data_IF_134404160937
#
_entry.id   IF_134404160937
#
_cell.length_a   1.000
_cell.length_b   1.000
_cell.length_c   1.000
_cell.angle_alpha   90.00
_cell.angle_beta   90.00
_cell.angle_gamma   90.00
#
_symmetry.space_group_name_H-M   'P 1'
#
loop_
_entity.id
_entity.type
_entity.pdbx_description
1 polymer ?
#
# COMPACT_ATOMS: atom_id res chain seq x y z
N UNK A 1 17.28 116.16 26.82
CA UNK A 1 17.08 116.14 25.52
C UNK A 1 17.82 114.80 24.39
N UNK A 2 16.99 113.84 24.59
CA UNK A 2 16.10 112.96 23.32
C UNK A 2 16.97 113.02 22.10
N UNK A 3 17.69 112.20 21.57
CA UNK A 3 16.95 111.06 20.66
C UNK A 3 17.18 109.72 20.12
N UNK A 4 16.29 108.93 20.49
CA UNK A 4 15.94 107.60 19.88
C UNK A 4 16.68 107.62 18.28
N UNK A 5 16.98 106.62 17.23
CA UNK A 5 16.98 106.34 16.08
C UNK A 5 17.57 104.86 15.85
N UNK A 6 16.25 103.81 15.19
CA UNK A 6 16.34 102.62 14.91
C UNK A 6 17.53 102.75 14.04
N UNK A 7 17.81 101.22 13.22
CA UNK A 7 17.74 100.46 12.03
C UNK A 7 17.63 99.24 12.43
N UNK A 8 16.92 98.75 12.04
CA UNK A 8 16.25 97.37 11.07
C UNK A 8 17.22 96.81 9.87
N UNK A 9 17.45 95.34 9.98
CA UNK A 9 17.25 94.47 8.59
C UNK A 9 17.90 93.26 8.63
N UNK A 10 17.59 92.14 8.17
CA UNK A 10 18.27 90.67 7.97
C UNK A 10 17.35 90.03 9.09
N UNK A 11 16.71 89.28 8.80
CA UNK A 11 15.95 87.76 9.39
C UNK A 11 15.04 86.61 8.54
N UNK A 12 15.33 87.27 7.04
CA UNK A 12 13.98 86.58 5.98
C UNK A 12 14.97 85.67 5.08
N UNK A 13 16.18 85.24 5.42
CA UNK A 13 16.56 83.89 4.64
C UNK A 13 16.83 82.88 4.89
N UNK A 14 17.21 83.04 6.00
CA UNK A 14 17.35 81.30 6.61
C UNK A 14 16.13 80.74 7.18
N UNK A 15 15.13 81.42 7.35
CA UNK A 15 13.99 80.41 7.94
C UNK A 15 13.51 79.77 6.99
N UNK A 16 13.51 80.06 5.40
CA UNK A 16 13.85 79.26 4.18
C UNK A 16 14.43 77.67 4.12
N UNK A 17 15.76 78.14 4.33
CA UNK A 17 16.71 77.05 4.73
C UNK A 17 16.37 76.19 5.54
N UNK A 18 16.08 76.57 6.40
CA UNK A 18 15.87 75.51 7.97
C UNK A 18 14.68 74.73 7.59
N UNK A 19 13.80 75.15 6.90
CA UNK A 19 12.68 74.19 6.83
C UNK A 19 12.55 73.21 5.64
N UNK A 20 13.32 73.52 4.34
CA UNK A 20 13.97 72.54 3.61
C UNK A 20 14.65 71.60 4.35
N UNK A 21 15.77 71.92 5.11
CA UNK A 21 16.91 70.72 5.80
C UNK A 21 15.72 70.24 6.85
N UNK A 22 15.20 70.25 7.82
CA UNK A 22 13.84 70.01 8.53
C UNK A 22 12.90 68.60 7.41
N UNK A 23 12.73 68.86 6.54
CA UNK A 23 12.29 68.00 5.36
C UNK A 23 12.81 66.82 4.68
N UNK A 24 14.29 67.25 4.89
CA UNK A 24 15.33 66.34 4.21
C UNK A 24 15.67 65.36 5.27
N UNK A 25 15.92 66.05 6.54
CA UNK A 25 15.69 65.03 7.25
C UNK A 25 14.76 64.12 8.01
N UNK A 26 13.96 64.81 7.87
CA UNK A 26 12.28 63.83 7.86
C UNK A 26 12.18 62.52 7.01
N UNK A 27 12.44 62.78 5.46
CA UNK A 27 12.75 61.74 4.73
C UNK A 27 13.77 60.83 4.82
N UNK A 28 14.79 61.19 5.18
CA UNK A 28 16.19 60.71 5.64
C UNK A 28 15.62 59.47 6.81
N UNK A 29 14.83 59.87 8.01
CA UNK A 29 14.69 59.08 9.21
C UNK A 29 13.82 58.20 8.40
N UNK A 30 13.09 58.63 7.93
CA UNK A 30 11.94 57.67 7.13
C UNK A 30 12.24 56.53 6.60
N UNK A 31 13.04 56.72 5.73
CA UNK A 31 14.04 55.78 4.94
C UNK A 31 15.14 55.42 5.66
N UNK A 32 15.34 55.55 6.70
CA UNK A 32 16.45 54.89 7.84
C UNK A 32 14.99 53.48 8.16
N UNK A 33 14.42 54.45 8.99
CA UNK A 33 13.12 53.48 9.26
C UNK A 33 12.38 52.25 8.02
N UNK A 34 12.43 52.55 7.17
CA UNK A 34 12.30 51.48 6.14
C UNK A 34 13.27 50.57 6.03
N UNK A 35 14.44 50.59 5.79
CA UNK A 35 15.33 49.82 6.21
C UNK A 35 15.73 49.20 6.95
N UNK A 36 15.71 49.96 8.31
CA UNK A 36 15.40 48.88 9.65
C UNK A 36 13.97 48.21 9.63
N UNK A 37 13.23 48.30 9.12
CA UNK A 37 12.22 46.94 9.23
C UNK A 37 12.35 46.02 7.72
N UNK A 38 12.99 46.23 7.05
CA UNK A 38 13.76 45.23 5.67
C UNK A 38 14.62 44.39 6.25
N UNK A 39 15.49 44.84 6.96
CA UNK A 39 16.74 44.27 7.54
C UNK A 39 16.16 43.29 8.75
N UNK A 40 14.91 43.56 9.75
CA UNK A 40 14.59 42.36 10.37
C UNK A 40 13.83 41.85 10.17
N UNK A 41 13.20 41.86 8.26
CA UNK A 41 12.53 40.82 7.63
C UNK A 41 13.27 39.88 6.95
N UNK A 42 14.64 40.27 6.32
CA UNK A 42 15.64 39.17 6.22
C UNK A 42 16.28 38.74 7.28
N UNK A 43 16.40 39.00 8.48
CA UNK A 43 16.98 38.48 9.40
C UNK A 43 15.91 37.41 9.93
N UNK A 44 14.97 37.81 9.71
CA UNK A 44 13.59 36.35 10.49
C UNK A 44 13.87 35.24 9.33
N UNK A 45 13.75 36.10 7.88
CA UNK A 45 13.45 34.76 6.96
C UNK A 45 14.60 33.98 6.85
N UNK A 46 16.03 34.41 7.24
CA UNK A 46 17.18 33.69 7.43
C UNK A 46 17.33 33.08 8.51
N UNK A 47 17.08 32.95 10.00
CA UNK A 47 16.78 32.34 10.83
C UNK A 47 16.05 31.42 10.36
N UNK A 48 14.64 31.64 9.83
CA UNK A 48 13.80 30.57 9.89
C UNK A 48 13.98 29.23 8.94
N UNK A 49 14.92 29.39 7.36
CA UNK A 49 15.52 28.88 6.58
C UNK A 49 16.62 28.18 7.10
N UNK A 50 17.33 28.73 7.92
CA UNK A 50 18.78 28.39 8.87
C UNK A 50 18.03 26.65 9.55
N UNK A 51 16.82 27.21 10.46
CA UNK A 51 15.67 26.35 11.34
C UNK A 51 15.05 25.25 10.62
N UNK A 52 14.51 25.30 9.41
CA UNK A 52 13.98 24.33 8.61
C UNK A 52 15.46 23.34 7.75
N UNK A 53 16.16 23.97 7.83
CA UNK A 53 17.28 23.20 7.12
C UNK A 53 18.18 21.89 8.13
N UNK A 54 18.16 22.49 9.43
CA UNK A 54 18.51 21.96 10.50
C UNK A 54 17.87 20.91 11.33
N UNK A 55 16.39 21.25 11.12
CA UNK A 55 15.56 20.06 11.13
C UNK A 55 15.29 19.19 10.01
N UNK A 56 15.87 19.29 8.75
CA UNK A 56 15.59 17.98 8.01
C UNK A 56 16.91 17.31 8.24
N UNK A 57 18.40 17.72 8.61
CA UNK A 57 19.04 17.11 8.26
C UNK A 57 19.31 16.21 9.44
N UNK A 58 18.66 16.59 11.11
CA UNK A 58 19.19 15.92 11.86
C UNK A 58 17.68 14.58 12.17
N UNK A 59 16.98 14.96 11.12
CA UNK A 59 15.74 13.83 11.01
C UNK A 59 16.13 12.76 10.35
N UNK A 60 17.34 12.58 9.43
CA UNK A 60 17.75 11.82 8.42
C UNK A 60 18.92 11.23 8.99
N UNK A 61 19.77 12.09 9.55
CA UNK A 61 20.82 11.90 10.81
C UNK A 61 20.50 10.37 11.92
N UNK A 62 19.49 11.09 12.67
CA UNK A 62 18.51 10.05 13.47
C UNK A 62 18.05 8.95 12.91
N UNK A 63 17.32 8.62 11.64
CA UNK A 63 16.84 7.52 10.99
C UNK A 63 18.28 6.59 10.46
N UNK A 64 19.25 7.51 10.07
CA UNK A 64 20.35 6.85 9.45
C UNK A 64 20.76 5.87 10.76
N UNK A 65 21.08 6.40 12.06
CA UNK A 65 22.08 5.64 13.43
C UNK A 65 20.70 5.34 13.71
N UNK A 66 19.64 4.91 13.73
CA UNK A 66 18.55 4.17 13.95
C UNK A 66 18.86 2.66 13.09
N UNK A 67 18.92 3.30 11.62
CA UNK A 67 19.63 1.93 10.66
C UNK A 67 20.80 0.81 10.89
N UNK A 68 21.83 1.79 11.48
CA UNK A 68 22.96 1.54 11.82
C UNK A 68 22.78 0.64 13.30
N UNK A 69 21.88 1.01 14.02
CA UNK A 69 22.00 0.28 15.27
C UNK A 69 20.98 -0.83 15.22
N UNK A 70 20.51 -1.21 13.99
CA UNK A 70 19.65 -2.04 13.98
C UNK A 70 20.66 -3.18 13.03
N UNK A 71 21.57 -2.76 12.18
CA UNK A 71 22.13 -3.32 11.10
C UNK A 71 23.15 -4.05 12.15
N UNK A 72 23.26 -2.83 13.14
CA UNK A 72 24.80 -3.78 14.41
C UNK A 72 23.75 -5.11 15.08
N UNK A 73 22.78 -4.76 15.64
CA UNK A 73 22.06 -6.09 16.39
C UNK A 73 21.39 -7.71 15.90
N UNK A 74 21.40 -6.97 14.24
CA UNK A 74 21.13 -8.15 13.26
C UNK A 74 22.43 -8.71 13.44
N UNK A 75 23.89 -7.69 12.67
CA UNK A 75 24.95 -8.63 12.84
C UNK A 75 25.29 -9.64 14.04
N UNK A 76 25.05 -9.01 15.21
CA UNK A 76 25.02 -9.83 16.09
C UNK A 76 24.31 -11.26 16.77
N UNK A 77 22.95 -10.72 16.28
CA UNK A 77 22.16 -12.05 16.04
C UNK A 77 22.61 -13.03 15.23
N UNK A 78 23.04 -12.71 14.03
CA UNK A 78 23.54 -13.45 13.09
C UNK A 78 25.11 -14.30 13.54
N UNK A 79 25.77 -13.56 14.04
CA UNK A 79 27.07 -13.99 15.02
C UNK A 79 27.02 -14.82 15.60
N UNK A 80 25.71 -14.62 16.61
CA UNK A 80 25.01 -15.64 18.09
C UNK A 80 24.47 -16.79 17.17
N UNK A 81 23.99 -16.63 16.19
CA UNK A 81 22.81 -18.04 15.28
C UNK A 81 24.11 -18.65 14.81
N UNK A 82 25.22 -18.38 14.04
CA UNK A 82 26.10 -19.04 13.73
C UNK A 82 26.80 -19.68 14.38
N UNK A 83 27.42 -19.07 15.27
CA UNK A 83 28.52 -19.81 16.99
C UNK A 83 27.50 -20.87 17.24
N UNK A 84 26.10 -20.38 17.38
CA UNK A 84 25.19 -21.72 17.67
C UNK A 84 25.22 -23.09 17.10
N UNK A 85 25.33 -22.39 15.46
CA UNK A 85 25.26 -23.90 14.73
C UNK A 85 26.65 -24.34 14.64
N UNK A 86 27.69 -23.71 14.97
CA UNK A 86 29.12 -24.66 15.09
C UNK A 86 28.95 -25.14 16.06
N UNK A 87 28.58 -24.99 17.33
CA UNK A 87 28.82 -25.92 18.42
C UNK A 87 27.54 -26.96 18.21
N UNK A 88 26.19 -26.61 17.40
CA UNK A 88 25.32 -27.97 17.30
C UNK A 88 26.08 -29.01 16.77
N UNK A 89 27.25 -28.28 15.12
CA UNK A 89 27.59 -29.36 14.11
C UNK A 89 28.70 -29.95 15.18
N UNK A 90 29.83 -29.50 16.16
CA UNK A 90 30.62 -30.23 16.95
C UNK A 90 30.15 -31.00 17.76
N UNK A 91 28.97 -30.68 18.27
CA UNK A 91 28.36 -31.88 19.42
C UNK A 91 27.63 -33.10 18.06
N UNK A 92 26.76 -33.02 17.13
CA UNK A 92 26.53 -33.71 16.08
C UNK A 92 27.71 -34.72 16.07
N UNK A 93 29.18 -33.88 15.49
CA UNK A 93 30.30 -34.96 14.98
C UNK A 93 30.72 -35.56 16.04
N UNK A 94 30.76 -34.74 17.73
CA UNK A 94 31.29 -35.67 18.60
C UNK A 94 30.29 -36.98 18.86
N UNK A 95 29.50 -36.84 18.94
CA UNK A 95 28.10 -37.93 19.26
C UNK A 95 28.43 -38.70 18.35
N UNK A 96 28.08 -38.41 16.93
CA UNK A 96 28.85 -39.58 16.10
C UNK A 96 30.57 -40.22 16.29
N UNK A 97 31.14 -39.44 16.64
CA UNK A 97 32.60 -40.42 17.07
C UNK A 97 32.33 -40.87 18.00
N UNK A 98 32.04 -40.72 18.95
CA UNK A 98 31.63 -41.29 20.12
C UNK A 98 30.43 -42.68 19.62
N UNK A 99 29.81 -43.03 18.98
CA UNK A 99 28.75 -43.42 18.35
C UNK A 99 29.53 -44.54 17.64
N UNK A 100 30.73 -44.49 16.91
CA UNK A 100 31.40 -45.30 15.83
C UNK A 100 32.77 -46.13 17.20
N UNK A 101 33.23 -45.26 18.36
CA UNK A 101 33.77 -46.32 19.13
C UNK A 101 32.95 -47.05 20.24
N UNK A 102 31.66 -46.84 20.45
CA UNK A 102 30.50 -47.09 21.50
C UNK A 102 30.51 -49.23 20.50
N UNK A 103 30.20 -49.01 19.35
CA UNK A 103 29.70 -49.55 18.05
C UNK A 103 30.89 -50.36 17.98
N UNK A 104 32.17 -50.29 18.25
CA UNK A 104 33.04 -51.10 18.03
C UNK A 104 33.30 -51.88 19.08
N UNK A 105 33.37 -51.49 20.32
CA UNK A 105 33.35 -52.12 21.46
C UNK A 105 31.81 -52.87 21.78
N UNK A 106 31.04 -52.60 21.89
CA UNK A 106 29.94 -53.56 21.78
C UNK A 106 28.95 -53.93 20.29
N UNK A 107 29.56 -54.85 19.74
CA UNK A 107 28.45 -55.34 18.38
C UNK A 107 27.08 -55.53 18.30
N UNK A 108 27.00 -56.47 19.41
CA UNK A 108 25.74 -57.21 19.64
C UNK A 108 24.43 -56.89 19.51
N UNK A 109 24.07 -55.55 20.21
CA UNK A 109 22.67 -55.27 20.12
C UNK A 109 22.46 -53.91 19.40
N UNK A 110 23.29 -53.71 18.90
CA UNK A 110 23.03 -52.29 17.77
C UNK A 110 22.89 -52.46 16.76
N UNK A 111 22.78 -53.54 15.90
CA UNK A 111 22.39 -54.43 14.62
C UNK A 111 20.57 -54.10 14.25
N UNK A 112 20.03 -53.70 15.83
CA UNK A 112 18.68 -54.42 15.65
C UNK A 112 17.97 -52.61 15.40
N UNK A 113 18.58 -51.83 16.05
CA UNK A 113 18.41 -50.10 16.09
C UNK A 113 18.72 -49.91 15.03
N UNK A 114 19.53 -50.02 14.73
CA UNK A 114 20.31 -49.41 13.36
C UNK A 114 19.16 -49.73 12.20
N UNK A 115 18.72 -50.83 12.05
CA UNK A 115 17.46 -51.23 11.49
C UNK A 115 16.38 -50.55 11.75
N UNK A 116 16.00 -50.14 12.89
CA UNK A 116 14.86 -49.10 13.55
C UNK A 116 15.13 -48.06 13.05
N UNK A 117 16.36 -47.42 12.74
CA UNK A 117 16.60 -46.06 12.80
C UNK A 117 17.17 -45.88 11.03
N UNK A 118 17.36 -46.55 10.41
CA UNK A 118 17.33 -46.91 9.06
C UNK A 118 16.04 -46.70 8.34
N UNK A 119 15.28 -47.94 8.77
CA UNK A 119 13.80 -47.74 8.57
C UNK A 119 12.43 -46.23 8.66
N UNK A 120 13.37 -45.70 10.03
CA UNK A 120 12.46 -44.21 10.64
C UNK A 120 13.23 -43.10 9.29
N UNK A 121 14.45 -43.20 8.83
CA UNK A 121 14.87 -42.65 8.13
C UNK A 121 14.28 -42.73 6.31
N UNK A 122 14.49 -43.76 6.34
CA UNK A 122 13.14 -44.14 5.04
C UNK A 122 11.79 -43.72 4.96
N UNK A 123 11.47 -43.51 5.96
CA UNK A 123 9.84 -43.21 6.27
C UNK A 123 9.78 -41.26 6.20
N UNK A 124 10.96 -40.85 7.18
CA UNK A 124 11.07 -39.21 6.73
C UNK A 124 10.96 -39.02 5.34
N UNK A 125 12.31 -39.52 4.65
CA UNK A 125 12.42 -39.13 3.56
C UNK A 125 11.41 -39.46 2.27
N UNK A 126 11.09 -40.29 2.38
CA UNK A 126 9.46 -40.44 1.53
C UNK A 126 8.49 -39.75 2.17
N UNK A 127 7.88 -39.24 3.37
CA UNK A 127 7.67 -38.07 3.85
C UNK A 127 7.50 -36.83 3.32
N UNK A 128 8.49 -36.49 3.35
CA UNK A 128 9.46 -35.39 2.87
C UNK A 128 9.27 -35.11 1.11
N UNK A 129 9.68 -36.53 0.33
CA UNK A 129 9.50 -36.11 -0.79
C UNK A 129 7.94 -36.15 -1.39
N UNK A 130 7.01 -36.59 -0.46
CA UNK A 130 5.57 -36.46 -0.60
C UNK A 130 5.28 -34.89 -0.42
N UNK A 131 5.33 -34.75 0.83
CA UNK A 131 5.53 -32.97 1.47
C UNK A 131 6.14 -31.80 0.18
N UNK A 132 7.31 -32.59 -0.64
CA UNK A 132 7.83 -31.53 -1.76
C UNK A 132 7.09 -31.45 -2.98
N UNK A 133 6.62 -32.74 -2.99
CA UNK A 133 5.13 -33.06 -4.11
C UNK A 133 4.30 -31.88 -4.14
N UNK A 134 3.66 -31.95 -3.02
CA UNK A 134 2.26 -31.53 -2.35
C UNK A 134 2.62 -30.12 -2.44
N UNK A 135 3.80 -29.70 -2.25
CA UNK A 135 4.65 -28.08 -2.11
C UNK A 135 4.62 -27.69 -3.20
N UNK A 136 5.19 -28.40 -4.30
CA UNK A 136 4.77 -27.94 -5.42
C UNK A 136 3.96 -27.91 -6.63
N UNK A 137 2.97 -28.81 -6.30
CA UNK A 137 1.49 -28.47 -7.01
C UNK A 137 0.26 -27.18 -6.18
N UNK A 138 0.83 -27.29 -4.79
CA UNK A 138 0.15 -26.07 -4.37
C UNK A 138 0.86 -24.52 -5.03
N UNK A 139 2.21 -24.91 -5.19
CA UNK A 139 2.88 -23.54 -5.60
C UNK A 139 1.86 -23.21 -7.24
N UNK A 140 2.33 -24.47 -7.88
CA UNK A 140 1.51 -23.85 -9.36
C UNK A 140 0.08 -23.43 -8.88
N UNK A 141 -1.23 -24.49 -8.40
CA UNK A 141 -2.06 -23.90 -8.08
C UNK A 141 -2.34 -22.62 -7.64
N UNK A 142 -1.56 -22.08 -6.72
CA UNK A 142 -1.40 -20.36 -6.36
C UNK A 142 -1.39 -20.02 -7.33
N UNK A 143 -0.04 -20.04 -8.10
CA UNK A 143 0.31 -19.39 -9.66
C UNK A 143 -0.82 -19.31 -10.70
N UNK A 144 -1.82 -20.48 -10.80
CA UNK A 144 -2.88 -20.58 -11.80
C UNK A 144 -3.98 -19.31 -11.24
N UNK A 145 -4.05 -19.58 -9.66
CA UNK A 145 -5.14 -18.84 -9.03
C UNK A 145 -4.68 -17.33 -9.55
N UNK A 146 -3.77 -16.68 -9.16
CA UNK A 146 -3.22 -15.59 -9.53
C UNK A 146 -3.24 -15.16 -10.90
N UNK A 147 -3.30 -15.67 -11.84
CA UNK A 147 -3.00 -15.52 -13.31
C UNK A 147 -4.83 -15.19 -13.64
N UNK A 148 -5.64 -16.44 -13.29
CA UNK A 148 -7.06 -15.99 -13.13
C UNK A 148 -7.48 -14.87 -12.78
N UNK A 149 -6.87 -14.59 -11.23
CA UNK A 149 -7.71 -13.04 -10.34
C UNK A 149 -7.32 -11.65 -11.48
N UNK A 150 -6.21 -12.29 -12.10
CA UNK A 150 -5.52 -10.77 -12.82
C UNK A 150 -6.99 -10.85 -14.34
N UNK A 151 -7.44 -11.87 -14.83
CA UNK A 151 -8.09 -12.31 -15.65
C UNK A 151 -9.08 -11.98 -15.57
N UNK A 152 -9.52 -11.77 -14.52
CA UNK A 152 -11.20 -11.54 -13.68
C UNK A 152 -11.20 -10.51 -13.66
N UNK A 153 -10.00 -9.59 -13.52
CA UNK A 153 -10.14 -8.22 -12.99
C UNK A 153 -9.90 -7.60 -14.31
N UNK A 154 -9.48 -7.62 -15.26
CA UNK A 154 -9.82 -7.26 -16.65
C UNK A 154 -10.79 -7.28 -17.28
N UNK A 155 -11.61 -8.83 -16.91
CA UNK A 155 -12.84 -8.62 -17.86
C UNK A 155 -13.72 -7.75 -16.76
N UNK A 156 -13.51 -7.67 -15.37
CA UNK A 156 -14.73 -6.70 -14.76
C UNK A 156 -14.00 -5.29 -15.04
N UNK A 157 -12.91 -4.88 -15.68
CA UNK A 157 -13.14 -3.57 -16.27
C UNK A 157 -13.18 -3.10 -17.53
N UNK A 158 -13.08 -4.22 -18.18
CA UNK A 158 -13.45 -4.19 -19.49
C UNK A 158 -15.37 -3.72 -19.53
N UNK A 159 -15.98 -4.95 -18.85
CA UNK A 159 -17.04 -5.00 -18.55
C UNK A 159 -18.22 -3.67 -18.14
N UNK A 160 -17.24 -2.91 -17.35
CA UNK A 160 -17.32 -1.83 -16.33
C UNK A 160 -17.66 -0.74 -17.65
N UNK A 161 -15.74 -0.92 -18.10
CA UNK A 161 -16.32 0.33 -19.75
C UNK A 161 -17.91 0.04 -20.56
N UNK A 162 -17.68 -0.55 -20.91
CA UNK A 162 -19.21 -1.79 -21.61
C UNK A 162 -20.18 -1.15 -20.99
N UNK A 163 -20.69 -1.06 -19.51
CA UNK A 163 -21.68 -0.85 -19.10
C UNK A 163 -22.09 0.98 -18.99
N UNK A 164 -20.75 1.50 -19.32
CA UNK A 164 -20.63 2.63 -19.07
C UNK A 164 -21.16 3.54 -20.38
N UNK A 165 -20.31 2.81 -21.41
CA UNK A 165 -20.75 2.97 -22.87
C UNK A 165 -22.06 2.86 -23.41
N UNK A 166 -23.09 1.73 -23.00
CA UNK A 166 -24.54 1.68 -22.51
C UNK A 166 -25.10 2.47 -22.04
N UNK A 167 -24.43 2.90 -20.23
CA UNK A 167 -25.35 3.79 -20.17
C UNK A 167 -25.31 5.26 -20.50
N UNK A 168 -24.33 5.93 -21.28
CA UNK A 168 -23.93 6.75 -22.21
C UNK A 168 -24.89 6.86 -23.35
N UNK A 169 -24.71 6.17 -23.76
CA UNK A 169 -25.93 5.42 -25.51
C UNK A 169 -27.21 5.58 -24.70
N UNK A 170 -27.68 5.04 -23.60
CA UNK A 170 -29.07 4.89 -22.79
C UNK A 170 -29.60 6.25 -22.68
N UNK A 171 -28.61 7.17 -22.29
CA UNK A 171 -28.68 8.45 -21.71
C UNK A 171 -28.86 9.19 -22.83
N UNK A 172 -28.01 9.45 -23.96
CA UNK A 172 -28.22 9.97 -25.24
C UNK A 172 -29.64 9.62 -25.95
N UNK A 173 -30.16 8.37 -25.99
CA UNK A 173 -31.36 7.64 -26.51
C UNK A 173 -32.48 8.80 -25.55
N UNK A 174 -32.43 8.68 -24.35
CA UNK A 174 -33.42 9.74 -23.49
C UNK A 174 -33.61 10.86 -23.35
N UNK A 175 -32.64 11.47 -23.68
CA UNK A 175 -32.29 12.67 -24.44
C UNK A 175 -33.05 13.10 -25.68
N UNK A 176 -32.30 11.96 -26.71
CA UNK A 176 -32.97 12.40 -27.90
C UNK A 176 -34.08 11.93 -28.48
N UNK A 177 -35.18 11.47 -27.54
CA UNK A 177 -36.15 11.10 -27.11
C UNK A 177 -37.18 11.92 -26.86
N UNK A 178 -37.11 13.14 -26.44
CA UNK A 178 -37.84 13.83 -26.35
C UNK A 178 -38.42 14.44 -27.17
N UNK A 179 -37.97 14.70 -28.55
CA UNK A 179 -38.53 14.61 -29.98
C UNK A 179 -38.70 14.17 -31.32
N UNK A 180 -38.47 12.74 -31.17
CA UNK A 180 -38.96 12.07 -32.04
C UNK A 180 -38.85 10.49 -31.98
N UNK A 181 -40.11 9.73 -32.27
CA UNK A 181 -40.14 8.04 -32.76
C UNK A 181 -40.50 7.26 -31.59
N UNK A 182 -42.31 7.06 -31.78
CA UNK A 182 -42.79 6.07 -30.96
C UNK A 182 -42.90 4.81 -31.53
N UNK A 183 -42.41 4.67 -32.76
CA UNK A 183 -42.10 3.11 -33.87
C UNK A 183 -40.98 2.06 -33.31
N UNK A 184 -39.48 3.14 -33.35
CA UNK A 184 -38.19 2.35 -32.89
C UNK A 184 -38.40 1.87 -31.58
N UNK A 185 -38.49 2.72 -30.47
CA UNK A 185 -38.21 2.36 -29.20
C UNK A 185 -39.21 1.19 -28.92
N UNK A 186 -40.58 0.71 -29.50
CA UNK A 186 -41.30 -0.78 -29.20
C UNK A 186 -40.55 -1.91 -29.60
N UNK A 187 -39.82 -1.74 -30.56
CA UNK A 187 -38.94 -2.79 -31.46
C UNK A 187 -37.60 -2.95 -30.44
N UNK A 188 -37.19 -1.99 -29.82
CA UNK A 188 -35.75 -1.97 -29.21
C UNK A 188 -36.38 -2.33 -27.87
N UNK A 189 -37.21 -2.03 -27.39
CA UNK A 189 -38.15 -2.19 -26.02
C UNK A 189 -37.75 -4.32 -25.78
N UNK A 190 -38.37 -4.88 -27.09
CA UNK A 190 -39.11 -6.31 -27.15
C UNK A 190 -37.22 -6.73 -27.53
N UNK A 191 -36.62 -6.29 -28.18
CA UNK A 191 -35.25 -6.68 -28.04
C UNK A 191 -34.90 -6.96 -26.79
N UNK A 192 -34.90 -6.34 -26.00
CA UNK A 192 -34.55 -5.90 -24.66
C UNK A 192 -34.97 -7.09 -23.76
N UNK A 193 -36.39 -7.49 -24.18
CA UNK A 193 -37.07 -8.46 -23.31
C UNK A 193 -36.38 -9.71 -23.12
N UNK A 194 -36.50 -9.59 -24.38
CA UNK A 194 -36.15 -11.12 -25.30
C UNK A 194 -34.83 -11.24 -24.75
N UNK A 195 -33.56 -10.25 -24.81
CA UNK A 195 -32.32 -10.88 -24.30
C UNK A 195 -32.57 -10.44 -22.41
N UNK A 196 -33.24 -10.52 -22.20
CA UNK A 196 -33.23 -10.29 -20.62
C UNK A 196 -34.13 -11.80 -20.50
N UNK A 197 -35.15 -12.34 -21.22
CA UNK A 197 -35.54 -13.64 -20.88
C UNK A 197 -34.20 -14.84 -21.04
N UNK A 198 -33.75 -14.31 -21.88
CA UNK A 198 -32.33 -15.05 -22.26
C UNK A 198 -31.32 -15.11 -20.95
N UNK A 199 -30.87 -14.08 -20.35
CA UNK A 199 -30.13 -13.90 -19.32
C UNK A 199 -30.96 -14.63 -18.28
N UNK A 200 -32.13 -14.54 -17.74
CA UNK A 200 -32.68 -15.33 -16.78
C UNK A 200 -32.66 -16.81 -16.92
N UNK A 201 -33.07 -17.42 -18.40
CA UNK A 201 -33.07 -18.87 -18.95
C UNK A 201 -31.43 -19.33 -18.15
N UNK A 202 -30.32 -18.43 -18.50
CA UNK A 202 -28.96 -18.66 -18.45
C UNK A 202 -28.61 -19.05 -17.44
N UNK A 203 -29.17 -17.23 -16.23
CA UNK A 203 -28.73 -17.88 -14.72
C UNK A 203 -29.63 -18.89 -14.29
N UNK A 204 -30.65 -19.47 -14.39
CA UNK A 204 -31.21 -20.71 -13.96
C UNK A 204 -30.72 -21.89 -14.34
N UNK A 205 -29.98 -21.96 -15.36
CA UNK A 205 -29.54 -23.26 -15.90
C UNK A 205 -27.88 -22.97 -15.02
N UNK A 206 -27.40 -22.28 -14.91
CA UNK A 206 -26.02 -22.18 -14.19
C UNK A 206 -26.51 -22.23 -12.87
N UNK A 207 -27.21 -21.50 -12.15
CA UNK A 207 -27.55 -21.90 -11.01
C UNK A 207 -28.02 -23.61 -10.61
N UNK A 208 -29.06 -23.96 -11.47
CA UNK A 208 -29.50 -25.56 -10.89
C UNK A 208 -28.29 -26.41 -11.36
N UNK A 209 -27.00 -26.39 -11.92
CA UNK A 209 -25.90 -26.71 -12.49
C UNK A 209 -25.00 -27.01 -11.20
N UNK A 210 -25.02 -25.76 -10.49
CA UNK A 210 -24.23 -25.38 -9.17
C UNK A 210 -25.03 -26.27 -8.25
N UNK A 211 -26.40 -26.06 -8.15
CA UNK A 211 -27.08 -26.77 -7.03
C UNK A 211 -26.80 -28.25 -7.23
N UNK A 212 -26.70 -28.56 -8.23
CA UNK A 212 -26.53 -30.52 -8.76
C UNK A 212 -25.28 -30.47 -8.20
N UNK A 213 -23.94 -29.88 -8.45
CA UNK A 213 -22.86 -29.55 -8.00
C UNK A 213 -22.55 -30.03 -6.41
N UNK A 214 -23.19 -29.15 -6.04
CA UNK A 214 -23.11 -29.37 -4.51
C UNK A 214 -23.82 -29.77 -3.84
N UNK A 215 -24.70 -30.49 -4.37
CA UNK A 215 -25.30 -31.88 -3.73
C UNK A 215 -24.52 -33.13 -4.13
N UNK A 216 -24.26 -33.47 -5.09
CA UNK A 216 -23.07 -34.35 -5.48
C UNK A 216 -21.43 -34.03 -5.20
N UNK A 217 -21.28 -33.58 -4.67
CA UNK A 217 -19.82 -33.23 -4.08
C UNK A 217 -19.47 -33.51 -2.71
N UNK A 218 -20.62 -34.05 -2.23
CA UNK A 218 -20.73 -34.87 -0.80
C UNK A 218 -20.34 -33.79 0.78
N UNK A 219 -20.54 -32.41 0.05
CA UNK A 219 -20.48 -31.14 1.30
C UNK A 219 -21.23 -31.38 2.25
N UNK A 220 -21.26 -31.41 3.37
CA UNK A 220 -22.88 -31.01 4.23
C UNK A 220 -23.00 -29.63 4.25
N UNK A 221 -23.38 -29.50 3.38
CA UNK A 221 -24.11 -27.99 2.96
C UNK A 221 -25.58 -27.29 3.84
N UNK A 222 -25.77 -28.64 4.41
CA UNK A 222 -26.89 -28.13 5.55
C UNK A 222 -26.27 -27.58 6.82
N UNK A 223 -25.19 -27.61 7.13
CA UNK A 223 -24.84 -27.32 8.56
C UNK A 223 -23.39 -26.01 8.30
N UNK A 224 -23.59 -25.93 7.37
CA UNK A 224 -22.45 -24.47 6.92
C UNK A 224 -23.31 -23.46 6.60
N UNK A 225 -23.32 -22.41 7.08
CA UNK A 225 -24.26 -21.16 6.81
C UNK A 225 -24.12 -20.10 5.44
N UNK A 226 -22.27 -20.52 4.98
CA UNK A 226 -22.20 -20.18 4.03
C UNK A 226 -22.83 -21.19 2.55
N UNK A 227 -22.56 -21.99 2.76
CA UNK A 227 -23.26 -23.45 1.54
C UNK A 227 -24.69 -22.86 1.62
N UNK A 228 -25.60 -22.52 2.68
CA UNK A 228 -26.80 -22.47 2.73
C UNK A 228 -27.61 -21.58 2.60
N UNK A 229 -26.72 -20.31 2.58
CA UNK A 229 -27.13 -18.70 1.72
C UNK A 229 -26.75 -19.22 0.20
N UNK A 230 -25.90 -19.50 -0.55
CA UNK A 230 -25.42 -19.69 -1.42
C UNK A 230 -26.60 -20.82 -2.26
N UNK A 231 -26.77 -21.87 -1.46
CA UNK A 231 -28.06 -22.60 -1.94
C UNK A 231 -29.59 -21.81 -1.69
N UNK A 232 -29.91 -21.24 -1.01
CA UNK A 232 -30.81 -20.07 -1.26
C UNK A 232 -31.35 -19.26 -1.87
N UNK A 233 -29.98 -18.24 -1.93
CA UNK A 233 -29.86 -17.40 -3.40
C UNK A 233 -29.67 -18.06 -4.81
N UNK A 234 -29.63 -19.15 -4.97
CA UNK A 234 -29.31 -19.77 -6.27
C UNK A 234 -31.12 -20.66 -6.44
N UNK A 235 -31.52 -20.34 -5.57
CA UNK A 235 -32.91 -20.69 -5.67
C UNK A 235 -33.71 -19.92 -6.66
N UNK A 236 -34.40 -20.03 -7.95
CA UNK A 236 -34.79 -18.85 -8.57
C UNK A 236 -36.39 -18.78 -7.96
N UNK A 237 -36.75 -17.51 -7.92
CA UNK A 237 -38.08 -17.20 -7.79
C UNK A 237 -39.27 -17.63 -8.41
N UNK A 238 -39.21 -18.83 -8.05
CA UNK A 238 -40.89 -19.48 -8.53
C UNK A 238 -42.11 -18.40 -8.31
N UNK A 239 -42.37 -18.08 -9.40
CA UNK A 239 -43.92 -17.72 -9.90
C UNK A 239 -44.58 -18.79 -9.74
#
# INVERSE_FOLDING_TARGET
>A
MTTTATLTTTTSTDAGLINTLEAQVLQLADHEAWLDAQIRELELAIDNDTTEAMDEDHAGEEAKLALEQRIDALKQELAVAAALETIRNKVVNSAYSYHVVLRSLFKADHDQDEKILSDAIKKRDEAVSEYLHIHKDLQIARHDLAVVQVQVLDLQDENRRLAQALALETTAIKEGTSSQDSTSNRRMAQKIEEELKTITIKYNVVSNVLQGLLLESGVDWSNDPHYLDVMLKLKPASD
#
